data_IF_529057144790
#
_entry.id   IF_529057144790
#
_cell.length_a   1.000
_cell.length_b   1.000
_cell.length_c   1.000
_cell.angle_alpha   90.00
_cell.angle_beta   90.00
_cell.angle_gamma   90.00
#
_symmetry.space_group_name_H-M   'P 1'
#
loop_
_entity.id
_entity.type
_entity.pdbx_description
1 polymer ?
#
# COMPACT_ATOMS: atom_id res chain seq x y z
N UNK A 1 -23.65 6.73 -5.48
CA UNK A 1 -22.08 7.34 -6.03
C UNK A 1 -21.42 6.09 -6.08
N UNK A 2 -20.25 5.62 -7.31
CA UNK A 2 -19.63 4.72 -7.49
C UNK A 2 -18.37 5.27 -6.40
N UNK A 3 -18.33 4.09 -5.52
CA UNK A 3 -16.65 4.63 -5.03
C UNK A 3 -15.25 4.45 -5.37
N UNK A 4 -15.12 5.06 -6.37
CA UNK A 4 -13.21 5.41 -7.19
C UNK A 4 -12.38 5.05 -5.58
N UNK A 5 -12.93 4.53 -4.60
CA UNK A 5 -11.57 4.61 -3.54
C UNK A 5 -10.84 3.68 -3.77
N UNK A 6 -11.34 2.24 -4.34
CA UNK A 6 -10.01 1.51 -4.84
C UNK A 6 -10.07 1.16 -6.12
N UNK A 7 -10.07 2.32 -6.76
CA UNK A 7 -9.34 2.54 -8.22
C UNK A 7 -7.86 2.77 -7.91
N UNK A 8 -7.51 2.07 -8.03
CA UNK A 8 -5.76 2.18 -8.23
C UNK A 8 -5.78 2.01 -9.64
N UNK A 9 -6.34 3.11 -10.58
CA UNK A 9 -5.53 3.39 -11.81
C UNK A 9 -5.33 2.14 -12.25
N UNK A 10 -5.58 1.71 -12.59
CA UNK A 10 -5.10 0.45 -13.36
C UNK A 10 -4.55 1.08 -14.36
N UNK A 11 -3.15 1.12 -14.57
CA UNK A 11 -1.95 1.62 -15.41
C UNK A 11 -2.36 0.10 -15.91
N UNK A 12 -3.57 -0.51 -16.70
CA UNK A 12 -3.33 -1.58 -17.83
C UNK A 12 -1.92 -0.92 -18.31
N UNK A 13 -0.58 -1.82 -17.86
CA UNK A 13 0.43 -1.97 -18.77
C UNK A 13 -0.02 -2.61 -19.45
N UNK A 14 -0.92 -1.59 -20.66
CA UNK A 14 -0.57 -2.13 -21.86
C UNK A 14 1.03 -2.34 -22.46
N UNK A 15 1.94 -2.53 -21.64
CA UNK A 15 3.16 -2.67 -21.98
C UNK A 15 2.77 -4.31 -23.17
N UNK A 16 2.15 -3.61 -24.62
CA UNK A 16 3.04 -4.11 -25.58
C UNK A 16 3.30 -6.05 -24.95
N UNK A 17 2.44 -6.99 -24.88
CA UNK A 17 2.33 -8.09 -25.02
C UNK A 17 2.80 -8.51 -25.68
N UNK A 18 4.33 -8.61 -26.49
CA UNK A 18 4.74 -8.71 -27.69
C UNK A 18 6.14 -9.42 -27.32
N UNK A 19 6.22 -9.76 -26.70
CA UNK A 19 7.81 -10.18 -26.39
C UNK A 19 7.90 -11.96 -25.44
N UNK A 20 7.88 -13.11 -26.22
CA UNK A 20 7.37 -14.23 -25.32
C UNK A 20 8.92 -14.35 -23.91
N UNK A 21 9.97 -13.80 -24.47
CA UNK A 21 10.69 -13.43 -23.22
C UNK A 21 10.33 -13.31 -21.99
N UNK A 22 9.47 -12.06 -22.19
CA UNK A 22 9.09 -11.77 -20.74
C UNK A 22 8.08 -12.92 -19.99
N UNK A 23 7.63 -13.07 -20.65
CA UNK A 23 6.43 -14.36 -20.20
C UNK A 23 7.33 -15.10 -19.73
N UNK A 24 8.37 -15.86 -20.12
CA UNK A 24 8.99 -16.96 -20.04
C UNK A 24 9.91 -16.72 -18.34
N UNK A 25 10.28 -15.02 -18.32
CA UNK A 25 10.92 -14.47 -17.23
C UNK A 25 10.25 -14.69 -16.22
N UNK A 26 8.60 -14.26 -16.30
CA UNK A 26 7.72 -14.36 -14.74
C UNK A 26 7.64 -15.49 -15.00
N UNK A 27 7.15 -16.82 -15.22
CA UNK A 27 6.76 -17.77 -15.44
C UNK A 27 7.80 -18.36 -14.15
N UNK A 28 9.54 -18.62 -15.33
CA UNK A 28 10.69 -18.54 -14.44
C UNK A 28 10.79 -18.56 -12.79
N UNK A 29 10.48 -17.24 -12.65
CA UNK A 29 10.67 -16.51 -11.15
C UNK A 29 9.44 -17.14 -10.69
N UNK A 30 8.52 -17.54 -10.64
CA UNK A 30 7.13 -17.92 -10.25
C UNK A 30 7.31 -19.48 -9.59
N UNK A 31 7.80 -20.16 -10.72
CA UNK A 31 8.18 -21.75 -10.32
C UNK A 31 9.47 -22.02 -9.36
N UNK A 32 10.42 -20.97 -9.76
CA UNK A 32 11.61 -20.54 -8.51
C UNK A 32 10.69 -20.04 -7.24
N UNK A 33 10.17 -19.29 -7.00
CA UNK A 33 9.26 -19.18 -5.84
C UNK A 33 8.69 -20.65 -5.26
N UNK A 34 7.90 -20.75 -6.39
CA UNK A 34 6.93 -22.28 -5.81
C UNK A 34 7.85 -23.32 -5.12
N UNK A 35 9.27 -23.32 -5.65
CA UNK A 35 9.82 -24.80 -5.79
C UNK A 35 11.56 -24.43 -4.67
N UNK A 36 10.95 -23.01 -3.61
CA UNK A 36 11.89 -22.37 -2.77
C UNK A 36 11.80 -23.05 -0.88
N UNK A 37 12.81 -23.59 -0.78
CA UNK A 37 12.84 -24.38 0.50
C UNK A 37 12.30 -23.31 1.67
N UNK A 38 13.15 -22.32 1.32
CA UNK A 38 12.95 -21.11 2.41
C UNK A 38 11.34 -20.80 2.86
N UNK A 39 10.73 -21.13 3.83
CA UNK A 39 10.13 -20.58 4.19
C UNK A 39 9.44 -19.00 4.82
N UNK A 40 10.92 -18.15 5.12
CA UNK A 40 10.97 -16.93 6.06
C UNK A 40 10.48 -16.15 4.68
N UNK A 41 9.30 -15.28 5.67
CA UNK A 41 9.24 -13.97 4.95
C UNK A 41 10.14 -13.26 3.86
N UNK A 42 11.22 -13.17 4.00
CA UNK A 42 12.45 -12.58 3.69
C UNK A 42 12.44 -12.75 2.08
N UNK A 43 12.71 -14.35 1.99
CA UNK A 43 12.51 -15.00 0.88
C UNK A 43 12.64 -14.26 -0.39
N UNK A 44 10.63 -13.27 -0.44
CA UNK A 44 10.26 -12.78 -0.94
C UNK A 44 11.06 -11.45 -2.09
N UNK A 45 12.47 -10.92 -0.36
CA UNK A 45 12.90 -9.93 -1.63
C UNK A 45 13.82 -10.51 -2.91
N UNK A 46 14.05 -11.85 -3.04
CA UNK A 46 14.71 -12.37 -3.88
C UNK A 46 14.33 -12.08 -5.26
N UNK A 47 12.83 -12.14 -5.54
CA UNK A 47 12.06 -12.31 -6.47
C UNK A 47 11.18 -10.77 -6.85
N UNK A 48 12.01 -10.09 -7.42
CA UNK A 48 11.18 -8.77 -7.66
C UNK A 48 9.67 -8.38 -8.26
N UNK A 49 9.44 -9.70 -8.84
CA UNK A 49 7.85 -9.95 -9.49
C UNK A 49 7.23 -10.12 -8.27
N UNK A 50 7.51 -11.14 -7.83
CA UNK A 50 7.00 -12.02 -6.68
C UNK A 50 6.86 -10.90 -6.02
N UNK A 51 7.20 -10.24 -5.42
CA UNK A 51 7.94 -9.04 -3.92
C UNK A 51 6.67 -8.03 -4.54
N UNK A 52 6.47 -7.66 -5.92
CA UNK A 52 5.38 -6.55 -6.25
C UNK A 52 4.56 -7.34 -6.05
N UNK A 53 4.11 -8.63 -6.56
CA UNK A 53 2.98 -8.88 -6.64
C UNK A 53 2.65 -8.91 -5.21
N UNK A 54 3.31 -9.60 -4.06
CA UNK A 54 3.11 -9.48 -2.31
C UNK A 54 2.58 -8.06 -1.70
N UNK A 55 3.34 -7.48 -2.02
CA UNK A 55 2.64 -5.75 -1.76
C UNK A 55 1.47 -5.12 -2.21
N UNK A 56 1.40 -5.66 -4.02
CA UNK A 56 -0.21 -4.95 -4.17
C UNK A 56 -1.02 -5.56 -3.06
N UNK A 57 -1.07 -7.33 -3.25
CA UNK A 57 -2.53 -8.01 -2.96
C UNK A 57 -2.48 -8.37 -1.73
N UNK A 58 -1.11 -8.75 -0.83
CA UNK A 58 -1.36 -9.72 0.29
C UNK A 58 -1.12 -8.36 1.59
N UNK A 59 -0.38 -6.88 1.26
CA UNK A 59 -0.47 -6.19 2.01
C UNK A 59 -1.29 -5.45 2.17
N UNK A 60 -2.28 -4.78 1.30
CA UNK A 60 -3.57 -4.14 1.41
C UNK A 60 -4.35 -5.07 2.39
N UNK A 61 -3.90 -4.38 4.03
CA UNK A 61 -5.09 -4.83 4.72
C UNK A 61 -6.66 -4.46 4.04
N UNK A 62 -7.35 -5.31 4.30
CA UNK A 62 -8.60 -5.24 4.61
C UNK A 62 -9.59 -5.03 5.29
N UNK A 63 -9.46 -3.82 5.47
CA UNK A 63 -10.11 -3.23 7.10
C UNK A 63 -10.32 -1.54 7.05
N UNK A 64 -11.54 -1.27 7.40
CA UNK A 64 -11.72 -0.33 7.87
C UNK A 64 -10.49 1.14 9.18
N UNK A 65 -9.92 -0.27 10.03
CA UNK A 65 -8.99 -0.36 10.99
C UNK A 65 -8.19 1.41 11.01
N UNK A 66 -7.34 0.99 9.98
CA UNK A 66 -6.19 1.83 9.73
C UNK A 66 -6.62 3.59 9.73
N UNK A 67 -7.76 3.33 9.01
CA UNK A 67 -8.74 4.76 8.80
C UNK A 67 -9.80 5.07 9.66
N UNK A 68 -10.05 4.26 10.56
CA UNK A 68 -11.05 4.86 11.90
C UNK A 68 -9.81 5.22 12.84
N UNK A 69 -8.40 4.65 13.15
CA UNK A 69 -7.39 4.84 13.96
C UNK A 69 -7.69 6.43 13.42
N UNK A 70 -6.96 6.82 12.08
CA UNK A 70 -6.67 8.03 11.68
C UNK A 70 -7.77 8.97 12.15
N UNK A 71 -8.89 8.60 12.16
CA UNK A 71 -10.39 9.34 12.23
C UNK A 71 -9.96 9.71 13.97
N UNK A 72 -9.87 8.72 14.66
CA UNK A 72 -9.32 8.94 16.23
C UNK A 72 -8.62 10.26 16.40
N UNK A 73 -7.41 9.89 15.76
CA UNK A 73 -6.92 11.46 15.94
C UNK A 73 -6.77 12.83 14.82
N UNK A 74 -7.54 12.21 14.04
CA UNK A 74 -8.10 13.42 13.57
C UNK A 74 -9.24 14.25 14.23
N UNK A 75 -9.79 13.51 15.25
CA UNK A 75 -10.97 13.93 16.23
C UNK A 75 -10.01 14.66 17.86
N UNK A 76 -9.04 14.17 17.53
CA UNK A 76 -8.25 14.87 18.94
C UNK A 76 -7.56 16.38 18.44
N UNK A 77 -7.03 16.14 17.19
CA UNK A 77 -6.48 17.55 16.78
C UNK A 77 -7.94 18.40 16.43
N UNK A 78 -8.63 18.24 16.26
CA UNK A 78 -10.04 19.22 15.31
C UNK A 78 -10.68 19.59 16.88
N UNK A 79 -9.80 19.07 18.21
CA UNK A 79 -10.58 19.47 19.19
C UNK A 79 -10.83 21.36 19.37
N UNK A 80 -11.68 21.83 20.02
CA UNK A 80 -11.87 23.18 20.21
C UNK A 80 -10.91 24.21 20.49
N UNK A 81 -9.96 23.67 21.03
CA UNK A 81 -8.60 24.29 21.35
C UNK A 81 -7.69 24.96 20.50
N UNK A 82 -7.46 23.95 19.27
CA UNK A 82 -7.06 24.10 18.43
C UNK A 82 -7.60 24.97 16.63
N UNK A 83 -8.62 25.79 17.04
CA UNK A 83 -9.40 26.11 16.00
C UNK A 83 -8.85 26.85 15.05
N UNK A 84 -7.49 26.83 14.87
CA UNK A 84 -6.61 27.89 13.69
C UNK A 84 -5.87 27.23 12.82
N UNK A 85 -6.51 26.00 11.97
CA UNK A 85 -5.65 25.23 11.03
C UNK A 85 -6.77 25.26 9.84
N UNK A 86 -6.06 25.13 8.73
CA UNK A 86 -6.59 25.30 7.19
C UNK A 86 -6.69 23.95 7.30
N UNK A 87 -7.88 23.04 6.17
CA UNK A 87 -7.99 21.88 6.04
C UNK A 87 -6.79 21.08 5.25
N UNK A 88 -6.05 21.84 4.61
CA UNK A 88 -4.79 21.35 4.10
C UNK A 88 -3.56 20.70 5.61
N UNK A 89 -3.36 21.46 6.45
CA UNK A 89 -2.82 21.68 7.47
C UNK A 89 -2.97 20.97 8.54
N UNK A 90 -4.66 20.69 8.64
CA UNK A 90 -5.14 19.67 9.33
C UNK A 90 -4.67 18.26 8.80
N UNK A 91 -5.21 17.79 7.50
CA UNK A 91 -4.73 16.76 7.14
C UNK A 91 -3.11 16.37 6.90
N UNK A 92 -2.26 17.11 6.59
CA UNK A 92 -1.25 17.24 7.18
C UNK A 92 -0.52 16.75 8.86
N UNK A 93 -1.32 17.28 9.32
CA UNK A 93 -0.70 16.83 10.67
C UNK A 93 -1.05 15.51 11.41
N UNK A 94 -2.52 15.14 10.79
CA UNK A 94 -2.86 13.64 10.96
C UNK A 94 -2.49 12.64 10.35
N UNK A 95 -2.11 13.01 8.84
CA UNK A 95 -0.88 11.86 8.51
C UNK A 95 0.52 12.12 9.00
N UNK A 96 1.12 13.19 10.02
CA UNK A 96 1.88 12.57 10.56
C UNK A 96 1.95 12.26 11.82
N UNK A 97 0.75 12.52 12.60
CA UNK A 97 0.68 11.65 13.46
C UNK A 97 0.18 10.30 13.05
N UNK A 98 -0.63 9.69 12.46
CA UNK A 98 -0.80 8.15 12.07
C UNK A 98 0.51 7.88 11.48
N UNK A 99 1.53 8.30 10.95
CA UNK A 99 2.56 7.61 10.66
C UNK A 99 3.77 7.81 12.15
N UNK A 100 3.29 8.19 12.83
CA UNK A 100 4.36 8.08 14.12
C UNK A 100 5.50 9.30 13.94
N UNK A 101 5.13 9.94 12.95
CA UNK A 101 6.45 10.90 12.83
C UNK A 101 6.08 12.49 13.94
N UNK A 102 5.41 12.16 14.39
CA UNK A 102 4.51 13.69 15.30
C UNK A 102 4.40 13.02 16.83
N UNK A 103 5.28 12.65 17.97
CA UNK A 103 5.00 12.84 18.99
C UNK A 103 4.94 14.13 19.85
N UNK A 104 3.55 14.57 20.77
CA UNK A 104 3.44 15.45 21.20
C UNK A 104 4.48 15.34 22.52
#
# INVERSE_FOLDING_TARGET
QKDDFFDFNEATTELELNSSTFVNEVEFEIMRYSNDPNSALTCVNDYAIINKLFIRYNTSLPSSAPVERMFSFASIINAPKRHALSDTNFENLVLLKANGCYEN
#
